data_IF_879752739329
#
_entry.id   IF_879752739329
#
_cell.length_a   1.000
_cell.length_b   1.000
_cell.length_c   1.000
_cell.angle_alpha   90.00
_cell.angle_beta   90.00
_cell.angle_gamma   90.00
#
_symmetry.space_group_name_H-M   'P 1'
#
loop_
_entity.id
_entity.type
_entity.pdbx_description
1 polymer ?
#
# COMPACT_ATOMS: atom_id res chain seq x y z
N UNK A 1 -1.07 -13.42 1.62
CA UNK A 1 -2.37 -12.66 1.16
C UNK A 1 -1.57 -11.30 0.47
N UNK A 2 -0.52 -11.00 0.55
CA UNK A 2 0.82 -10.19 0.25
C UNK A 2 -0.01 -9.62 -1.34
N UNK A 3 0.40 -10.94 -2.25
CA UNK A 3 0.43 -10.82 -3.77
C UNK A 3 -0.99 -10.64 -4.38
N UNK A 4 -2.02 -10.87 -3.57
CA UNK A 4 -3.14 -10.67 -4.36
C UNK A 4 -3.53 -9.08 -4.08
N UNK A 5 -2.76 -8.01 -2.91
CA UNK A 5 -3.17 -6.76 -2.81
C UNK A 5 -2.50 -6.17 -3.35
N UNK A 6 -1.18 -6.92 -4.11
CA UNK A 6 0.03 -6.06 -4.72
C UNK A 6 -0.69 -5.97 -6.09
N UNK A 7 -1.68 -7.30 -6.88
CA UNK A 7 -2.19 -7.12 -8.22
C UNK A 7 -3.55 -6.27 -7.59
N UNK A 8 -4.41 -6.25 -6.69
CA UNK A 8 -5.48 -5.40 -6.59
C UNK A 8 -4.90 -3.47 -6.89
N UNK A 9 -4.05 -3.35 -6.00
CA UNK A 9 -3.46 -1.71 -5.76
C UNK A 9 -2.78 -1.94 -7.24
N UNK A 10 -2.01 -2.30 -8.24
CA UNK A 10 -1.92 -2.45 -9.45
C UNK A 10 -2.81 -2.02 -10.41
N UNK A 11 -4.15 -2.58 -10.48
CA UNK A 11 -5.25 -2.48 -10.99
C UNK A 11 -6.03 -1.52 -10.56
N UNK A 12 -6.02 -0.57 -9.27
CA UNK A 12 -6.59 0.57 -9.02
C UNK A 12 -6.09 1.45 -9.03
N UNK A 13 -4.50 1.47 -9.52
CA UNK A 13 -3.59 2.99 -8.84
C UNK A 13 -3.80 4.06 -10.56
N UNK A 14 -4.78 3.54 -11.20
CA UNK A 14 -5.37 5.05 -12.13
C UNK A 14 -6.05 5.57 -11.09
N UNK A 15 -6.99 5.73 -9.83
CA UNK A 15 -7.40 6.63 -9.33
C UNK A 15 -7.29 6.83 -7.99
N UNK A 16 -6.83 7.83 -7.52
CA UNK A 16 -5.89 8.07 -5.96
C UNK A 16 -7.12 7.69 -4.93
N UNK A 17 -8.08 7.91 -4.85
CA UNK A 17 -9.67 7.52 -4.05
C UNK A 17 -9.34 6.12 -3.32
N UNK A 18 -9.52 4.87 -4.78
CA UNK A 18 -9.83 3.67 -4.77
C UNK A 18 -8.12 3.22 -4.77
N UNK A 19 -7.39 3.76 -5.14
CA UNK A 19 -5.82 3.52 -4.41
C UNK A 19 -5.58 3.60 -3.14
N UNK A 20 -6.14 4.47 -2.63
CA UNK A 20 -6.26 4.83 -0.49
C UNK A 20 -7.04 3.73 -0.13
N UNK A 21 -8.08 3.80 -0.69
CA UNK A 21 -8.91 2.56 0.13
C UNK A 21 -8.45 1.69 0.20
N UNK A 22 -8.19 0.63 -1.12
CA UNK A 22 -7.52 -0.57 -1.31
C UNK A 22 -6.15 -1.00 -0.57
N UNK A 23 -5.40 0.18 -0.42
CA UNK A 23 -4.53 0.07 0.34
C UNK A 23 -4.76 -0.02 1.98
N UNK A 24 -5.52 0.79 2.72
CA UNK A 24 -6.09 0.87 3.94
C UNK A 24 -6.31 -0.83 4.01
N UNK A 25 -7.12 -1.07 2.85
CA UNK A 25 -7.95 -2.69 3.49
C UNK A 25 -6.60 -4.01 2.93
N UNK A 26 -5.71 -3.66 2.57
CA UNK A 26 -4.26 -4.55 2.50
C UNK A 26 -3.69 -4.78 3.51
N UNK A 27 -3.41 -3.17 4.23
CA UNK A 27 -2.51 -3.20 5.80
C UNK A 27 -3.44 -3.81 7.03
N UNK A 28 -5.05 -3.86 6.95
CA UNK A 28 -5.95 -3.92 7.95
C UNK A 28 -5.87 -5.75 7.67
N UNK A 29 -5.67 -6.26 6.31
CA UNK A 29 -5.66 -7.65 6.14
C UNK A 29 -4.20 -8.24 6.47
N UNK A 30 -3.25 -7.82 6.17
CA UNK A 30 -2.09 -8.63 6.09
C UNK A 30 -1.63 -9.07 7.91
N UNK A 31 -0.44 -9.88 8.37
CA UNK A 31 0.03 -10.18 8.80
C UNK A 31 1.50 -8.81 9.37
N UNK A 32 1.63 -8.46 10.34
CA UNK A 32 3.08 -7.76 10.06
C UNK A 32 4.20 -7.72 9.31
N UNK A 33 4.71 -9.03 8.92
CA UNK A 33 5.68 -9.45 8.11
C UNK A 33 5.34 -8.98 6.20
N UNK A 34 4.31 -9.50 6.56
CA UNK A 34 3.36 -9.00 5.07
C UNK A 34 3.19 -7.39 4.79
N UNK A 35 2.50 -6.70 5.71
CA UNK A 35 2.77 -5.10 5.59
C UNK A 35 4.30 -4.28 5.45
N UNK A 36 5.35 -4.86 6.13
CA UNK A 36 6.73 -4.62 6.20
C UNK A 36 7.06 -4.39 4.20
N UNK A 37 6.53 -5.84 3.96
CA UNK A 37 6.81 -6.34 2.07
C UNK A 37 6.20 -5.57 1.32
N UNK A 38 4.99 -4.88 1.69
CA UNK A 38 3.77 -4.20 0.82
C UNK A 38 4.48 -2.89 0.93
N UNK A 39 4.66 -2.22 2.13
CA UNK A 39 5.23 -1.16 2.63
C UNK A 39 6.12 -0.67 1.27
N UNK A 40 7.59 -1.42 1.17
CA UNK A 40 8.33 -1.23 0.40
C UNK A 40 8.32 -1.44 -1.17
N UNK A 41 7.41 -2.46 -1.33
CA UNK A 41 7.00 -2.62 -2.33
C UNK A 41 6.17 -0.96 -3.18
N UNK A 42 4.83 -0.96 -2.59
CA UNK A 42 4.73 0.25 -2.57
C UNK A 42 4.99 1.29 -2.62
N UNK A 43 6.05 2.04 -1.88
CA UNK A 43 7.26 2.90 -2.30
C UNK A 43 7.69 2.85 -3.51
N UNK A 44 8.71 1.67 -3.87
CA UNK A 44 9.62 1.32 -5.37
C UNK A 44 8.43 1.44 -6.36
N UNK A 45 6.95 1.38 -6.07
CA UNK A 45 6.19 1.36 -7.43
C UNK A 45 5.28 2.69 -7.63
N UNK A 46 4.75 3.17 -6.80
CA UNK A 46 4.03 4.20 -6.20
C UNK A 46 4.38 5.47 -5.99
N UNK A 47 5.75 5.77 -5.28
CA UNK A 47 6.17 7.00 -4.26
C UNK A 47 5.91 8.21 -5.36
N UNK A 48 6.47 8.18 -6.65
CA UNK A 48 6.28 9.30 -7.27
C UNK A 48 4.80 9.65 -8.30
N UNK A 49 3.85 8.99 -8.01
CA UNK A 49 2.11 9.49 -7.66
C UNK A 49 1.98 10.12 -6.18
N UNK A 50 2.22 8.73 -5.20
CA UNK A 50 1.35 8.69 -4.39
C UNK A 50 2.25 8.76 -2.99
N UNK A 51 3.40 9.64 -2.83
CA UNK A 51 3.84 9.76 -1.33
C UNK A 51 3.16 9.92 -0.09
N UNK A 52 2.52 10.90 -0.65
CA UNK A 52 1.53 11.63 0.33
C UNK A 52 0.31 10.48 1.28
N UNK A 53 0.02 9.73 0.35
CA UNK A 53 -1.26 8.81 0.83
C UNK A 53 -0.02 7.48 1.02
N UNK A 54 1.16 7.44 0.78
CA UNK A 54 2.11 6.18 1.24
C UNK A 54 2.34 6.87 2.61
N UNK A 55 2.98 7.87 3.13
CA UNK A 55 3.09 8.47 4.07
C UNK A 55 2.06 8.47 5.28
N UNK A 56 0.91 8.65 4.98
CA UNK A 56 -0.35 8.67 5.30
C UNK A 56 -0.66 7.18 5.89
N UNK A 57 -0.51 6.32 4.81
CA UNK A 57 -0.97 4.75 5.53
C UNK A 57 0.25 4.15 5.96
N UNK A 58 1.11 4.11 5.61
CA UNK A 58 2.36 3.65 6.32
C UNK A 58 3.07 4.49 7.73
N UNK A 59 2.11 5.11 9.12
CA UNK A 59 3.28 5.75 9.63
C UNK A 59 4.41 5.03 10.21
N UNK A 60 5.99 6.04 10.60
CA UNK A 60 7.02 5.46 11.14
C UNK A 60 6.53 4.76 12.20
N UNK A 61 5.51 4.68 13.00
CA UNK A 61 5.78 3.39 14.16
C UNK A 61 5.09 2.26 13.35
N UNK A 62 4.97 2.24 12.60
CA UNK A 62 4.52 0.56 11.80
C UNK A 62 6.07 0.40 11.58
N UNK A 63 7.11 0.83 12.03
CA UNK A 63 8.39 -0.22 12.15
C UNK A 63 9.24 -0.20 13.74
#
# INVERSE_FOLDING_TARGET
MLEYFKTILSKVSFDRWLFEKELKKAINSLVPDEILNLRDWCYEKFSHMYESILDKCFPQALV
#
